data_IF_867718376721
#
_entry.id   IF_867718376721
#
_cell.length_a   1.000
_cell.length_b   1.000
_cell.length_c   1.000
_cell.angle_alpha   90.00
_cell.angle_beta   90.00
_cell.angle_gamma   90.00
#
_symmetry.space_group_name_H-M   'P 1'
#
loop_
_entity.id
_entity.type
_entity.pdbx_description
1 polymer ?
#
# COMPACT_ATOMS: atom_id res chain seq x y z
N UNK A 1 -23.78 22.92 12.17
CA UNK A 1 -22.31 21.67 12.38
C UNK A 1 -21.40 22.67 12.33
N UNK A 2 -20.78 22.87 13.01
CA UNK A 2 -19.67 24.11 12.83
C UNK A 2 -18.53 23.45 11.59
N UNK A 3 -17.99 24.41 10.66
CA UNK A 3 -17.32 24.70 9.58
C UNK A 3 -15.40 24.06 10.89
N UNK A 4 -15.14 23.34 10.03
CA UNK A 4 -13.62 23.01 10.46
C UNK A 4 -13.14 24.63 10.43
N UNK A 5 -12.75 25.15 11.86
CA UNK A 5 -11.59 26.06 11.94
C UNK A 5 -10.45 24.82 12.10
N UNK A 6 -9.37 25.49 10.77
CA UNK A 6 -8.39 25.22 10.82
C UNK A 6 -7.27 25.58 11.80
N UNK A 7 -6.38 25.03 12.15
CA UNK A 7 -5.69 26.15 13.78
C UNK A 7 -5.31 27.60 13.27
N UNK A 8 -6.13 28.31 13.70
CA UNK A 8 -5.81 29.50 13.20
C UNK A 8 -4.13 30.33 14.22
N UNK A 9 -3.74 29.76 14.54
CA UNK A 9 -2.43 29.92 15.54
C UNK A 9 -1.12 29.40 14.46
N UNK A 10 -1.55 28.51 13.14
CA UNK A 10 -0.51 28.24 12.06
C UNK A 10 -0.59 29.39 11.24
N UNK A 11 0.23 30.40 11.86
CA UNK A 11 1.19 31.53 11.07
C UNK A 11 2.34 30.44 10.33
N UNK A 12 2.04 30.39 9.13
CA UNK A 12 3.34 30.17 8.62
C UNK A 12 3.77 31.01 7.76
N UNK A 13 4.68 31.76 8.56
CA UNK A 13 5.90 32.65 8.14
C UNK A 13 6.49 31.95 8.14
N UNK A 14 6.97 31.29 6.70
CA UNK A 14 8.65 31.59 6.20
C UNK A 14 9.14 29.29 6.76
N UNK A 15 8.87 28.34 5.88
CA UNK A 15 10.15 27.80 5.97
C UNK A 15 11.38 28.45 5.82
N UNK A 16 12.68 28.48 6.56
CA UNK A 16 13.93 29.29 5.53
C UNK A 16 14.34 28.76 4.20
N UNK A 17 13.64 27.58 3.97
CA UNK A 17 14.03 26.74 2.65
C UNK A 17 13.46 26.88 0.88
N UNK A 18 12.12 27.36 1.90
CA UNK A 18 10.70 27.51 0.99
C UNK A 18 10.70 28.71 0.17
N UNK A 19 11.17 29.72 -0.48
CA UNK A 19 11.17 31.09 -0.71
C UNK A 19 9.96 31.33 -1.04
N UNK A 20 8.95 30.44 -1.71
CA UNK A 20 7.59 31.04 -2.26
C UNK A 20 7.03 29.47 -1.66
N UNK A 21 5.39 30.03 -1.23
CA UNK A 21 4.63 28.49 -1.13
C UNK A 21 2.99 29.08 -2.04
N UNK A 22 2.77 28.56 -2.74
CA UNK A 22 1.71 28.23 -3.57
C UNK A 22 0.44 27.68 -3.53
N UNK A 23 -0.39 28.02 -2.62
CA UNK A 23 -1.89 26.91 -2.09
C UNK A 23 -2.81 27.21 -3.21
N UNK A 24 -3.56 26.36 -3.85
CA UNK A 24 -4.38 26.14 -4.85
C UNK A 24 -5.39 25.13 -4.19
N UNK A 25 -6.46 25.71 -3.75
CA UNK A 25 -7.65 25.19 -2.67
C UNK A 25 -8.59 24.93 -4.41
N UNK A 26 -9.30 23.41 -4.49
CA UNK A 26 -10.59 23.30 -4.95
C UNK A 26 -11.66 23.05 -4.29
N UNK A 27 -12.02 24.16 -3.85
CA UNK A 27 -14.01 24.66 -3.61
C UNK A 27 -14.35 23.30 -4.25
N UNK A 28 -15.21 22.56 -3.27
CA UNK A 28 -16.48 21.74 -3.35
C UNK A 28 -15.65 20.57 -3.90
N UNK A 29 -14.28 20.03 -3.96
CA UNK A 29 -13.83 19.08 -5.06
C UNK A 29 -14.74 17.56 -4.59
N UNK A 30 -14.92 16.95 -5.40
CA UNK A 30 -15.40 15.60 -5.96
C UNK A 30 -14.82 14.66 -4.66
N UNK A 31 -13.29 14.35 -4.88
CA UNK A 31 -12.30 14.20 -3.59
C UNK A 31 -12.73 13.90 -2.26
N UNK A 32 -12.80 15.42 -1.77
CA UNK A 32 -13.50 15.67 -0.14
C UNK A 32 -15.14 15.53 0.12
N UNK A 33 -15.53 15.02 -1.16
CA UNK A 33 -16.83 14.77 -0.91
C UNK A 33 -17.34 12.95 -0.78
N UNK A 34 -15.86 12.35 -1.44
CA UNK A 34 -16.25 11.01 -1.09
C UNK A 34 -15.99 10.57 0.20
N UNK A 35 -17.23 9.68 0.60
CA UNK A 35 -17.62 8.73 1.61
C UNK A 35 -16.59 9.24 2.92
N UNK A 36 -15.05 8.49 2.42
CA UNK A 36 -13.67 8.25 3.15
C UNK A 36 -13.00 9.57 3.70
N UNK A 37 -13.66 10.39 2.65
CA UNK A 37 -12.40 12.10 3.38
C UNK A 37 -13.89 12.72 4.25
N UNK A 38 -14.99 12.57 4.21
CA UNK A 38 -15.80 13.01 4.76
C UNK A 38 -16.36 12.40 6.01
N UNK A 39 -16.29 10.89 6.02
CA UNK A 39 -16.21 10.28 7.51
C UNK A 39 -15.68 8.84 7.27
N UNK A 40 -14.40 8.84 7.59
CA UNK A 40 -13.15 8.09 7.29
C UNK A 40 -13.78 6.27 7.88
N UNK A 41 -14.86 6.24 8.27
CA UNK A 41 -15.01 5.56 9.43
C UNK A 41 -16.29 4.39 8.68
N UNK A 42 -17.33 5.03 7.48
CA UNK A 42 -18.46 4.56 6.95
C UNK A 42 -17.66 4.10 5.58
N UNK A 43 -18.33 2.94 5.21
CA UNK A 43 -17.86 1.60 4.56
C UNK A 43 -18.54 1.65 3.09
N UNK A 44 -18.96 2.58 2.13
CA UNK A 44 -19.81 2.85 1.27
C UNK A 44 -18.89 2.34 0.14
N UNK A 45 -19.07 1.66 -0.74
CA UNK A 45 -18.45 1.05 -1.99
C UNK A 45 -17.60 2.39 -2.51
N UNK A 46 -16.69 2.35 -2.94
CA UNK A 46 -15.77 3.77 -3.82
C UNK A 46 -16.33 3.40 -5.57
N UNK A 47 -17.80 3.20 -5.64
CA UNK A 47 -18.60 3.73 -6.76
C UNK A 47 -17.73 5.19 -6.73
N UNK A 48 -17.17 5.45 -8.08
CA UNK A 48 -16.58 6.61 -8.27
C UNK A 48 -15.32 7.08 -7.64
N UNK A 49 -14.50 6.36 -7.29
CA UNK A 49 -13.56 6.43 -6.67
C UNK A 49 -12.45 7.05 -7.75
N UNK A 50 -12.29 6.94 -8.92
CA UNK A 50 -11.91 6.51 -10.80
C UNK A 50 -12.66 8.61 -11.28
N UNK A 51 -13.79 8.33 -11.28
CA UNK A 51 -14.52 9.45 -11.70
C UNK A 51 -13.99 10.79 -10.17
N UNK A 52 -14.24 10.88 -9.30
CA UNK A 52 -14.35 11.71 -8.29
C UNK A 52 -12.83 12.16 -8.22
N UNK A 53 -11.79 11.10 -8.41
CA UNK A 53 -9.79 11.31 -8.61
C UNK A 53 -9.35 11.52 -9.60
N UNK A 54 -10.28 11.59 -10.98
CA UNK A 54 -9.83 11.83 -11.88
C UNK A 54 -10.63 13.37 -11.96
N UNK A 55 -11.57 13.70 -11.84
CA UNK A 55 -12.72 14.94 -11.80
C UNK A 55 -11.74 15.94 -10.68
N UNK A 56 -11.13 15.46 -9.51
CA UNK A 56 -10.86 16.21 -9.00
C UNK A 56 -9.18 16.49 -9.24
N UNK A 57 -8.33 15.63 -9.68
CA UNK A 57 -7.08 15.45 -10.55
C UNK A 57 -7.18 16.85 -11.49
N UNK A 58 -8.31 16.75 -13.02
CA UNK A 58 -8.43 17.25 -13.65
C UNK A 58 -8.59 18.87 -13.32
N UNK A 59 -9.40 19.21 -12.17
CA UNK A 59 -9.41 20.50 -11.19
C UNK A 59 -8.79 21.19 -10.92
N UNK A 60 -7.72 20.54 -10.52
CA UNK A 60 -6.70 20.40 -9.47
C UNK A 60 -5.51 21.22 -10.62
N UNK A 61 -5.13 20.64 -11.77
CA UNK A 61 -4.52 20.85 -12.62
C UNK A 61 -4.92 21.86 -13.54
N UNK A 62 -6.15 22.28 -13.47
CA UNK A 62 -6.82 23.44 -14.28
C UNK A 62 -6.87 24.69 -13.57
N UNK A 63 -7.05 24.58 -12.59
CA UNK A 63 -6.59 25.56 -11.50
C UNK A 63 -4.74 25.84 -11.19
N UNK A 64 -4.43 24.62 -11.26
CA UNK A 64 -2.70 25.17 -10.83
C UNK A 64 -2.14 25.93 -12.44
N UNK A 65 -2.29 25.05 -13.35
CA UNK A 65 -1.90 25.07 -14.76
C UNK A 65 -2.65 27.40 -15.27
N UNK A 66 -3.77 27.29 -14.69
CA UNK A 66 -4.52 28.69 -15.38
C UNK A 66 -4.45 29.91 -13.86
N UNK A 67 -3.75 29.59 -13.12
CA UNK A 67 -3.59 30.71 -12.28
C UNK A 67 -1.73 31.65 -12.41
N UNK A 68 -2.61 32.54 -13.17
CA UNK A 68 -2.01 33.27 -13.97
C UNK A 68 -0.80 34.17 -13.11
N UNK A 69 -0.84 34.43 -11.61
CA UNK A 69 0.18 34.80 -10.34
C UNK A 69 1.38 33.52 -10.64
N UNK A 70 1.24 32.67 -10.06
CA UNK A 70 1.71 31.43 -10.03
C UNK A 70 2.73 31.22 -11.39
N UNK A 71 2.01 31.49 -12.46
CA UNK A 71 2.61 30.55 -14.01
C UNK A 71 3.26 32.33 -14.34
N UNK A 72 3.12 33.26 -14.10
CA UNK A 72 3.80 34.85 -13.67
C UNK A 72 5.43 34.74 -13.15
N UNK A 73 5.30 34.08 -11.86
CA UNK A 73 6.07 33.58 -10.63
C UNK A 73 6.89 32.87 -11.56
N UNK A 74 6.64 31.73 -11.86
CA UNK A 74 7.34 30.43 -12.39
C UNK A 74 7.79 30.82 -13.58
N UNK A 75 7.48 31.59 -14.70
CA UNK A 75 8.22 31.88 -15.97
C UNK A 75 9.12 32.96 -15.50
N UNK A 76 9.31 33.44 -14.70
CA UNK A 76 10.31 34.30 -14.17
C UNK A 76 11.74 34.31 -13.09
N UNK A 77 11.76 32.73 -13.24
CA UNK A 77 12.89 31.94 -13.06
C UNK A 77 13.23 30.72 -14.50
N UNK A 78 14.35 30.26 -13.94
CA UNK A 78 15.06 28.87 -14.70
C UNK A 78 14.97 28.21 -13.65
N UNK A 79 14.76 26.62 -13.91
CA UNK A 79 14.64 25.46 -13.47
C UNK A 79 15.46 24.70 -13.66
N UNK A 80 16.24 23.87 -13.13
CA UNK A 80 17.09 22.67 -13.90
C UNK A 80 15.99 21.30 -13.77
N UNK A 81 15.46 21.18 -13.07
CA UNK A 81 14.74 19.89 -12.17
C UNK A 81 13.24 20.33 -11.86
N UNK A 82 12.13 19.78 -12.22
CA UNK A 82 10.94 19.39 -11.08
C UNK A 82 10.71 17.90 -11.06
N UNK A 83 10.22 18.15 -9.33
CA UNK A 83 10.06 17.07 -8.46
C UNK A 83 8.58 16.95 -8.17
N UNK A 84 7.90 15.80 -7.88
CA UNK A 84 6.32 16.63 -8.22
C UNK A 84 6.10 14.99 -7.44
N UNK A 85 4.70 15.17 -6.58
CA UNK A 85 4.25 14.07 -6.10
C UNK A 85 3.66 13.49 -7.41
N UNK A 86 3.82 12.11 -7.44
CA UNK A 86 2.92 11.71 -9.07
C UNK A 86 1.60 11.43 -8.99
N UNK A 87 0.66 11.82 -7.83
CA UNK A 87 -0.63 11.67 -7.74
C UNK A 87 -1.56 12.16 -8.57
N UNK A 88 -1.12 13.63 -9.25
CA UNK A 88 -2.10 14.72 -10.01
C UNK A 88 -1.46 14.63 -11.34
N UNK A 89 -0.06 14.63 -11.86
CA UNK A 89 0.44 14.37 -12.97
C UNK A 89 0.43 16.00 -13.28
N UNK A 90 -0.55 17.57 -13.09
CA UNK A 90 -0.26 18.73 -13.79
C UNK A 90 1.17 19.05 -13.36
N UNK A 91 1.87 18.78 -12.33
CA UNK A 91 3.34 19.26 -12.44
C UNK A 91 4.41 19.23 -13.34
N UNK A 92 3.63 17.80 -13.93
CA UNK A 92 4.66 17.62 -15.71
C UNK A 92 4.33 18.39 -16.59
N UNK A 93 2.65 18.81 -16.30
CA UNK A 93 2.31 19.48 -17.61
C UNK A 93 3.12 21.15 -17.65
N UNK A 94 3.30 21.50 -16.35
CA UNK A 94 3.96 22.51 -16.14
C UNK A 94 5.70 22.51 -16.28
N UNK A 95 6.34 21.54 -16.09
CA UNK A 95 7.48 21.46 -16.60
C UNK A 95 7.65 21.86 -18.06
N UNK A 96 6.71 21.11 -18.72
CA UNK A 96 6.61 21.46 -20.50
C UNK A 96 6.50 22.88 -20.66
N UNK A 97 5.58 23.62 -19.84
CA UNK A 97 4.85 25.05 -20.40
C UNK A 97 6.40 26.58 -20.18
N UNK A 98 7.27 25.48 -18.73
CA UNK A 98 7.92 26.27 -18.49
C UNK A 98 9.32 25.99 -18.94
N UNK A 99 9.36 24.89 -19.97
CA UNK A 99 10.58 24.52 -20.90
C UNK A 99 11.67 23.60 -19.88
N UNK A 100 11.51 23.24 -18.76
CA UNK A 100 12.01 22.07 -17.82
C UNK A 100 11.89 20.96 -18.38
N UNK A 101 13.19 20.67 -18.96
CA UNK A 101 13.39 19.16 -19.33
C UNK A 101 13.32 17.55 -18.21
N UNK A 102 14.34 17.97 -17.07
CA UNK A 102 14.48 16.98 -16.39
C UNK A 102 13.16 17.16 -15.67
N UNK A 103 12.34 16.09 -15.28
CA UNK A 103 11.42 15.42 -14.50
C UNK A 103 11.39 15.25 -13.67
N UNK A 104 11.09 14.68 -12.73
CA UNK A 104 10.85 13.24 -11.69
C UNK A 104 9.78 13.33 -10.70
N UNK A 105 8.87 12.03 -10.35
CA UNK A 105 7.73 11.71 -9.39
C UNK A 105 8.95 11.25 -8.29
N UNK A 106 8.23 12.03 -7.24
CA UNK A 106 8.74 11.31 -5.93
C UNK A 106 7.40 11.09 -4.91
N UNK A 107 6.91 10.00 -4.53
CA UNK A 107 6.37 9.32 -3.65
C UNK A 107 6.20 9.73 -2.04
N UNK A 108 5.39 10.24 -1.56
CA UNK A 108 5.40 11.35 -0.60
C UNK A 108 6.25 10.59 1.07
N UNK A 109 6.64 9.60 1.10
CA UNK A 109 7.56 9.54 2.40
C UNK A 109 8.91 8.50 2.51
N UNK A 110 10.19 9.28 2.93
CA UNK A 110 11.12 8.34 3.30
C UNK A 110 10.85 7.82 4.76
N UNK A 111 11.51 6.91 5.77
CA UNK A 111 11.50 6.07 6.33
C UNK A 111 12.01 6.51 7.93
N UNK A 112 11.01 7.35 8.71
CA UNK A 112 11.27 7.84 10.20
C UNK A 112 12.11 6.80 10.79
N UNK A 113 12.83 7.04 11.91
CA UNK A 113 13.69 6.18 12.92
C UNK A 113 12.33 4.75 13.40
N UNK A 114 11.41 5.58 13.69
CA UNK A 114 10.29 4.77 14.32
C UNK A 114 9.82 3.84 13.53
N UNK A 115 9.70 4.62 12.13
CA UNK A 115 8.52 3.85 11.09
C UNK A 115 9.62 2.86 10.50
N UNK A 116 10.98 2.70 10.86
CA UNK A 116 12.33 1.88 10.44
C UNK A 116 12.40 0.65 10.84
N UNK A 117 12.67 1.17 12.80
CA UNK A 117 12.69 -0.11 13.47
C UNK A 117 10.95 -0.48 13.34
N UNK A 118 9.81 -0.09 12.98
CA UNK A 118 8.77 -0.83 12.70
C UNK A 118 9.04 -1.88 11.53
N UNK A 119 9.23 -0.98 10.60
CA UNK A 119 9.60 -1.94 9.14
C UNK A 119 10.51 -2.71 8.79
N UNK A 120 11.37 -3.27 10.05
CA UNK A 120 12.71 -3.64 10.62
C UNK A 120 14.11 -3.27 9.31
N UNK A 121 14.05 -1.91 9.15
CA UNK A 121 15.14 -1.70 8.43
C UNK A 121 16.04 -1.23 9.46
N UNK A 122 17.22 -1.57 10.13
CA UNK A 122 17.79 -1.10 10.57
C UNK A 122 18.83 0.07 10.71
N UNK A 123 17.90 0.85 11.52
CA UNK A 123 18.73 2.67 11.52
C UNK A 123 19.86 2.64 12.08
N UNK A 124 21.00 3.09 11.50
CA UNK A 124 22.14 3.67 11.79
C UNK A 124 22.38 4.77 12.49
N UNK A 125 22.76 4.52 14.44
CA UNK A 125 22.35 5.66 14.97
C UNK A 125 23.97 6.57 14.72
N UNK A 126 24.49 6.16 14.64
CA UNK A 126 25.95 6.47 14.14
C UNK A 126 26.19 7.44 12.95
N UNK A 127 25.13 7.30 12.49
CA UNK A 127 25.47 8.25 10.59
C UNK A 127 23.77 8.43 10.39
N UNK A 128 22.61 8.21 10.70
CA UNK A 128 21.54 8.92 10.78
C UNK A 128 20.77 9.58 12.07
N UNK A 129 20.40 10.55 12.05
CA UNK A 129 19.46 11.11 12.94
C UNK A 129 18.20 11.04 12.65
N UNK A 130 17.37 11.05 14.02
CA UNK A 130 16.20 11.30 13.81
C UNK A 130 15.23 12.18 12.72
N UNK A 131 14.43 11.73 12.37
CA UNK A 131 13.46 13.22 11.47
C UNK A 131 12.32 13.85 12.00
N UNK A 132 12.03 13.55 13.11
CA UNK A 132 11.36 14.32 14.43
C UNK A 132 11.80 15.34 14.82
N UNK A 133 13.16 15.06 15.51
CA UNK A 133 14.14 15.54 16.71
C UNK A 133 15.47 15.10 16.15
N UNK A 134 16.00 15.72 14.94
CA UNK A 134 17.36 15.55 14.99
C UNK A 134 18.42 15.92 15.83
N UNK A 135 19.54 14.89 16.03
CA UNK A 135 20.85 15.92 16.93
C UNK A 135 21.22 16.60 16.40
N UNK A 136 21.46 16.67 14.86
CA UNK A 136 22.45 17.29 14.32
C UNK A 136 21.41 17.11 12.89
N UNK A 137 21.37 18.91 12.61
CA UNK A 137 21.43 18.41 10.79
C UNK A 137 22.50 18.53 9.63
N UNK A 138 22.75 17.76 8.93
CA UNK A 138 23.78 17.80 8.39
C UNK A 138 25.31 17.35 8.92
N UNK A 139 26.21 17.25 8.04
CA UNK A 139 27.70 16.71 8.39
C UNK A 139 27.76 15.50 8.97
N UNK A 140 29.23 15.19 9.26
CA UNK A 140 29.41 14.23 10.11
C UNK A 140 29.11 13.77 11.49
N UNK A 141 28.56 13.23 12.20
CA UNK A 141 28.22 13.20 13.81
C UNK A 141 29.25 12.59 14.41
N UNK A 142 29.93 13.56 15.45
CA UNK A 142 30.54 13.74 16.54
C UNK A 142 30.37 12.66 17.50
N UNK A 143 31.38 12.31 18.27
CA UNK A 143 31.02 10.82 19.33
C UNK A 143 30.07 11.23 20.41
N UNK A 144 30.32 12.94 20.46
CA UNK A 144 29.13 13.16 21.37
C UNK A 144 27.49 13.49 20.86
N UNK A 145 27.40 13.84 18.98
CA UNK A 145 26.56 13.78 18.29
C UNK A 145 25.74 12.38 18.74
N UNK A 146 26.76 11.30 18.12
CA UNK A 146 26.13 10.26 18.14
C UNK A 146 25.76 9.28 19.31
N UNK A 147 26.29 9.79 20.59
CA UNK A 147 25.82 9.42 21.97
C UNK A 147 24.46 10.20 21.92
N UNK A 148 24.40 11.64 21.82
CA UNK A 148 22.88 12.22 22.14
C UNK A 148 22.06 11.59 21.35
N UNK A 149 22.34 11.63 20.16
CA UNK A 149 21.69 10.16 18.86
C UNK A 149 21.17 9.16 19.69
N UNK A 150 22.10 8.58 20.38
CA UNK A 150 21.42 6.93 21.31
C UNK A 150 20.74 7.08 21.95
N UNK A 151 20.77 8.13 23.00
CA UNK A 151 19.99 8.53 24.13
C UNK A 151 18.47 8.16 23.91
N UNK A 152 18.78 9.61 22.50
CA UNK A 152 16.93 9.84 22.23
C UNK A 152 16.05 8.91 21.52
N UNK A 153 17.12 7.69 20.70
CA UNK A 153 16.68 6.72 19.94
C UNK A 153 16.04 5.92 21.02
N UNK A 154 17.02 5.47 21.81
CA UNK A 154 17.09 4.70 23.33
C UNK A 154 15.51 5.11 24.36
N UNK A 155 15.48 6.87 24.60
CA UNK A 155 14.19 6.67 25.11
C UNK A 155 13.27 7.15 23.91
N UNK A 156 13.00 6.79 23.39
CA UNK A 156 12.05 7.10 22.04
C UNK A 156 12.05 5.59 21.58
N UNK A 157 12.86 5.10 21.30
CA UNK A 157 11.98 3.30 21.48
C UNK A 157 11.56 2.99 22.51
N UNK A 158 12.19 3.29 23.87
CA UNK A 158 11.52 2.92 25.75
C UNK A 158 9.72 3.77 25.29
N UNK A 159 9.81 4.69 25.29
CA UNK A 159 8.49 5.90 25.43
C UNK A 159 8.00 5.20 23.92
N UNK A 160 8.50 5.03 23.15
CA UNK A 160 7.48 4.32 22.06
C UNK A 160 6.37 3.20 21.83
N UNK A 161 7.40 2.36 22.79
CA UNK A 161 7.29 0.80 22.77
C UNK A 161 6.30 0.94 23.90
N UNK A 162 6.25 2.20 24.97
CA UNK A 162 5.39 2.31 26.20
C UNK A 162 3.89 2.79 25.14
N UNK A 163 3.73 3.30 24.64
CA UNK A 163 3.12 4.68 24.15
C UNK A 163 2.21 3.98 22.58
N UNK A 164 3.04 3.37 22.24
CA UNK A 164 2.46 2.19 21.06
C UNK A 164 1.81 0.65 21.30
N UNK A 165 3.04 0.40 21.85
CA UNK A 165 2.78 -1.25 22.71
C UNK A 165 2.12 -0.51 24.30
N UNK A 166 0.57 -0.73 23.95
CA UNK A 166 -0.03 -0.28 25.63
C UNK A 166 0.07 -1.35 26.29
N UNK A 167 -0.02 -1.32 27.51
CA UNK A 167 0.48 -2.51 28.14
C UNK A 167 -0.46 -3.56 27.96
N UNK A 168 -1.55 -3.04 27.41
CA UNK A 168 -2.51 -3.79 26.88
C UNK A 168 -1.69 -5.20 25.93
N UNK A 169 -0.89 -4.39 25.11
CA UNK A 169 -0.39 -5.63 24.08
C UNK A 169 0.55 -6.46 24.61
N UNK A 170 1.70 -5.96 25.44
CA UNK A 170 2.32 -6.84 25.99
C UNK A 170 1.43 -7.98 27.40
N UNK A 171 0.61 -7.71 27.79
CA UNK A 171 -0.12 -8.59 28.67
C UNK A 171 -0.39 -9.54 27.42
N UNK A 172 -1.50 -9.41 26.48
CA UNK A 172 -2.08 -10.21 25.09
C UNK A 172 -1.12 -11.23 24.66
N UNK A 173 0.25 -10.54 24.87
CA UNK A 173 1.07 -11.35 24.32
C UNK A 173 1.74 -12.79 25.14
N UNK A 174 1.58 -11.96 26.45
CA UNK A 174 2.06 -13.46 27.53
C UNK A 174 1.40 -14.12 28.03
N UNK A 175 0.02 -14.14 27.01
CA UNK A 175 -0.86 -14.62 27.91
C UNK A 175 -0.89 -16.21 27.53
N UNK A 176 -0.20 -16.45 26.36
CA UNK A 176 0.44 -17.75 25.99
C UNK A 176 1.62 -18.50 25.70
N UNK A 177 2.09 -19.41 26.16
CA UNK A 177 3.36 -19.53 25.87
C UNK A 177 3.64 -20.11 24.36
N UNK A 178 3.04 -20.75 23.65
CA UNK A 178 3.59 -20.66 22.34
C UNK A 178 3.52 -19.39 21.42
N UNK A 179 3.04 -18.75 21.78
CA UNK A 179 2.97 -17.18 21.52
C UNK A 179 1.49 -16.50 20.30
N UNK A 180 1.71 -15.77 19.49
CA UNK A 180 0.67 -15.12 19.53
C UNK A 180 0.59 -14.94 17.61
N UNK A 181 -0.65 -15.17 16.95
CA UNK A 181 -1.03 -15.12 15.75
C UNK A 181 -2.23 -13.87 15.09
N UNK A 182 -1.78 -12.62 14.48
CA UNK A 182 -2.29 -11.62 14.48
C UNK A 182 -3.19 -12.22 13.24
N UNK A 183 -4.16 -11.28 13.15
CA UNK A 183 -5.05 -11.15 12.17
C UNK A 183 -5.79 -9.92 11.45
N UNK A 184 -5.84 -9.44 10.29
CA UNK A 184 -5.62 -8.48 9.67
C UNK A 184 -5.98 -8.71 8.24
N UNK A 185 -7.35 -7.59 8.03
CA UNK A 185 -7.89 -7.55 6.34
C UNK A 185 -7.43 -6.24 5.83
N UNK A 186 -6.55 -5.22 7.05
CA UNK A 186 -5.88 -4.19 6.60
C UNK A 186 -6.75 -3.08 6.90
N UNK A 187 -7.04 -2.08 6.57
CA UNK A 187 -7.91 -0.19 6.54
C UNK A 187 -8.77 -0.58 5.46
N UNK A 188 -8.69 -1.04 4.72
CA UNK A 188 -10.27 -0.57 3.74
C UNK A 188 -10.84 -2.17 3.75
N UNK A 189 -10.68 -3.25 3.90
CA UNK A 189 -11.72 -4.28 3.97
C UNK A 189 -11.91 -4.58 5.48
N UNK A 190 -13.08 -4.51 6.01
CA UNK A 190 -13.14 -4.49 7.56
C UNK A 190 -13.45 -5.91 7.93
N UNK A 191 -13.21 -6.43 8.86
CA UNK A 191 -13.45 -7.64 9.58
C UNK A 191 -14.94 -8.24 9.59
N UNK A 192 -15.87 -7.17 10.04
CA UNK A 192 -16.96 -7.64 10.14
C UNK A 192 -18.16 -7.54 8.57
N UNK A 193 -16.98 -7.25 8.03
CA UNK A 193 -17.99 -8.07 6.11
C UNK A 193 -18.11 -9.27 6.01
N UNK A 194 -17.38 -10.07 6.90
CA UNK A 194 -17.14 -11.83 7.19
C UNK A 194 -18.52 -12.14 7.54
N UNK A 195 -19.35 -12.94 6.57
CA UNK A 195 -20.48 -13.76 6.96
C UNK A 195 -20.62 -14.20 8.21
N UNK A 196 -21.49 -14.63 9.15
CA UNK A 196 -21.88 -14.66 10.47
C UNK A 196 -21.07 -16.43 10.84
N UNK A 197 -21.13 -17.02 9.47
CA UNK A 197 -20.77 -18.62 9.46
C UNK A 197 -19.10 -18.60 9.66
N UNK A 198 -18.54 -17.44 8.47
CA UNK A 198 -17.09 -17.17 8.34
C UNK A 198 -16.78 -17.15 9.95
N UNK A 199 -16.94 -16.48 10.08
CA UNK A 199 -16.52 -15.56 11.57
C UNK A 199 -16.38 -16.44 12.58
N UNK A 200 -17.30 -17.50 12.97
CA UNK A 200 -18.18 -18.50 13.22
C UNK A 200 -16.69 -19.65 13.12
N UNK A 201 -16.59 -19.50 11.62
CA UNK A 201 -15.66 -20.57 11.52
C UNK A 201 -13.86 -20.63 11.65
N UNK A 202 -14.02 -19.30 11.55
CA UNK A 202 -12.64 -19.16 12.24
C UNK A 202 -12.42 -18.93 13.95
N UNK A 203 -13.16 -18.45 14.42
CA UNK A 203 -13.33 -19.08 16.00
C UNK A 203 -13.07 -20.26 16.63
N UNK A 204 -14.08 -21.23 15.66
CA UNK A 204 -13.84 -22.65 15.93
C UNK A 204 -12.73 -23.05 15.60
N UNK A 205 -12.03 -22.47 14.56
CA UNK A 205 -10.56 -23.54 13.88
C UNK A 205 -9.64 -22.40 15.30
N UNK A 206 -9.60 -21.31 15.63
CA UNK A 206 -8.51 -20.96 16.78
C UNK A 206 -8.86 -21.68 18.11
N UNK A 207 -9.98 -21.81 18.18
CA UNK A 207 -10.39 -22.57 19.40
C UNK A 207 -9.50 -24.28 19.84
N UNK A 208 -9.27 -24.86 18.30
CA UNK A 208 -8.49 -25.67 17.84
C UNK A 208 -6.85 -25.62 18.76
N UNK A 209 -6.60 -24.63 18.38
CA UNK A 209 -5.20 -24.31 19.27
C UNK A 209 -4.96 -23.51 20.12
N UNK A 210 -5.48 -23.75 21.15
CA UNK A 210 -5.92 -23.13 22.68
C UNK A 210 -4.25 -22.28 22.90
N UNK A 211 -3.61 -23.38 22.80
CA UNK A 211 -1.73 -23.04 23.31
C UNK A 211 -1.10 -21.18 22.58
N UNK A 212 -2.23 -21.22 21.60
CA UNK A 212 -1.43 -19.58 21.17
C UNK A 212 -3.35 -18.32 21.40
N UNK A 213 -2.48 -17.31 21.19
CA UNK A 213 -3.08 -16.07 21.43
C UNK A 213 -3.72 -15.78 19.95
N UNK A 214 -4.53 -15.88 19.60
CA UNK A 214 -5.44 -14.77 18.39
C UNK A 214 -5.51 -13.72 18.45
N UNK A 215 -4.58 -12.32 18.43
CA UNK A 215 -4.95 -11.27 18.05
C UNK A 215 -5.63 -10.78 16.61
N UNK A 216 -6.87 -10.33 16.53
CA UNK A 216 -7.77 -10.25 15.66
C UNK A 216 -8.20 -8.65 15.97
N UNK A 217 -7.55 -8.22 14.58
CA UNK A 217 -7.94 -6.74 14.29
C UNK A 217 -9.48 -6.62 13.92
N UNK A 218 -10.46 -5.99 14.65
CA UNK A 218 -12.03 -6.58 14.37
C UNK A 218 -12.44 -4.86 14.58
N UNK A 219 -12.98 -4.44 13.77
CA UNK A 219 -13.45 -2.94 13.38
C UNK A 219 -15.35 -2.99 14.01
N UNK A 220 -15.83 -3.78 14.28
CA UNK A 220 -17.24 -3.96 14.94
C UNK A 220 -16.93 -4.60 16.11
N UNK A 221 -18.67 -3.63 17.07
CA UNK A 221 -18.53 -4.39 18.77
C UNK A 221 -19.83 -5.75 18.13
N UNK A 222 -19.16 -6.65 17.76
CA UNK A 222 -19.94 -8.15 17.82
C UNK A 222 -19.32 -8.74 19.09
N UNK A 223 -19.40 -7.94 19.90
CA UNK A 223 -19.05 -8.33 21.57
C UNK A 223 -19.52 -9.72 21.51
N UNK A 224 -20.81 -10.21 21.55
CA UNK A 224 -21.60 -11.57 21.90
C UNK A 224 -21.41 -12.69 21.33
N UNK A 225 -20.52 -12.71 19.96
CA UNK A 225 -19.95 -13.92 19.50
C UNK A 225 -18.27 -14.02 19.99
N UNK A 226 -17.98 -13.02 20.60
CA UNK A 226 -16.38 -12.83 20.79
C UNK A 226 -16.06 -13.61 22.38
N UNK A 227 -17.06 -13.66 23.01
CA UNK A 227 -17.04 -13.66 24.44
C UNK A 227 -17.01 -15.28 24.42
N UNK A 228 -17.66 -16.07 23.46
CA UNK A 228 -17.13 -17.53 24.19
C UNK A 228 -16.21 -18.20 23.80
N UNK A 229 -14.75 -17.51 23.38
CA UNK A 229 -13.54 -17.80 22.71
C UNK A 229 -12.36 -17.90 23.48
N UNK A 230 -11.64 -17.88 24.68
CA UNK A 230 -10.54 -17.36 25.42
C UNK A 230 -9.35 -17.08 24.92
N UNK A 231 -9.44 -17.81 24.02
CA UNK A 231 -7.81 -17.82 22.98
C UNK A 231 -7.72 -16.79 21.53
N UNK A 232 -9.19 -15.89 22.06
CA UNK A 232 -9.26 -14.79 20.92
C UNK A 232 -9.01 -13.42 21.51
N UNK A 233 -8.31 -12.47 21.34
CA UNK A 233 -8.67 -11.41 21.66
C UNK A 233 -8.88 -10.11 20.89
N UNK A 234 -9.58 -9.34 20.12
CA UNK A 234 -9.88 -8.54 19.82
C UNK A 234 -9.65 -6.56 20.01
N UNK A 235 -8.96 -6.14 18.62
CA UNK A 235 -8.45 -4.91 19.25
C UNK A 235 -9.21 -4.13 17.66
N UNK A 236 -9.85 -2.47 17.92
CA UNK A 236 -9.94 -1.98 17.13
C UNK A 236 -8.82 -1.33 15.85
N UNK A 237 -7.45 -1.60 16.30
CA UNK A 237 -6.34 -1.16 15.81
C UNK A 237 -5.07 -2.14 16.29
N UNK A 238 -4.45 -2.36 14.97
CA UNK A 238 -3.01 -2.59 15.43
C UNK A 238 -1.85 -1.47 15.08
N UNK A 239 -0.74 -2.07 16.01
CA UNK A 239 0.12 -1.47 15.90
C UNK A 239 1.37 -2.71 15.01
N UNK A 240 0.63 -2.68 13.97
CA UNK A 240 1.16 -4.40 13.25
C UNK A 240 2.49 -4.52 13.01
N UNK A 241 3.04 -3.43 12.78
CA UNK A 241 4.44 -3.54 12.37
C UNK A 241 5.27 -3.83 13.73
N UNK A 242 5.16 -3.05 14.54
CA UNK A 242 6.00 -3.49 16.16
C UNK A 242 5.53 -4.94 16.32
N UNK A 243 4.47 -5.62 16.41
CA UNK A 243 3.95 -6.45 16.79
C UNK A 243 4.40 -7.57 15.92
N UNK A 244 4.95 -7.82 14.53
CA UNK A 244 5.16 -8.07 13.64
C UNK A 244 7.02 -8.78 13.73
N UNK A 245 7.29 -7.94 14.37
CA UNK A 245 8.70 -8.01 14.82
C UNK A 245 8.88 -8.61 16.40
N UNK A 246 7.93 -8.39 17.15
CA UNK A 246 8.04 -9.23 18.26
C UNK A 246 8.13 -10.97 18.20
N UNK A 247 9.16 -11.39 18.76
CA UNK A 247 9.27 -12.46 19.01
C UNK A 247 8.26 -13.68 19.35
N UNK A 248 7.40 -12.75 20.30
CA UNK A 248 6.27 -13.95 20.32
C UNK A 248 5.23 -13.85 19.46
N UNK A 249 5.08 -13.17 18.36
CA UNK A 249 4.48 -13.28 17.23
C UNK A 249 4.95 -14.55 16.43
N UNK A 250 4.36 -15.26 15.72
CA UNK A 250 4.50 -16.46 15.41
C UNK A 250 4.26 -16.73 13.72
N UNK A 251 2.90 -15.91 13.49
CA UNK A 251 2.21 -15.64 12.30
C UNK A 251 1.00 -14.32 12.01
N UNK A 252 1.26 -14.34 10.53
CA UNK A 252 -0.03 -13.42 10.55
C UNK A 252 -0.73 -13.92 9.21
N UNK A 253 -2.44 -13.56 9.73
CA UNK A 253 -3.38 -14.09 8.92
C UNK A 253 -3.72 -12.29 8.19
N UNK A 254 -3.98 -12.74 6.89
CA UNK A 254 -3.42 -11.45 6.07
C UNK A 254 -4.24 -10.94 5.01
N UNK A 255 -5.16 -10.14 4.33
CA UNK A 255 -5.09 -10.06 3.34
C UNK A 255 -4.68 -9.92 2.03
N UNK A 256 -3.22 -9.45 2.00
CA UNK A 256 -1.90 -9.35 0.89
C UNK A 256 -2.06 -8.16 0.75
N UNK A 257 -2.50 -7.19 1.11
CA UNK A 257 -2.32 -5.84 0.49
C UNK A 257 -0.31 -5.84 0.79
N UNK A 258 0.14 -4.85 -0.41
CA UNK A 258 1.40 -4.70 -0.65
C UNK A 258 2.20 -4.46 0.79
N UNK A 259 1.56 -3.27 1.48
CA UNK A 259 2.45 -2.86 2.46
C UNK A 259 2.17 -3.90 3.57
N UNK A 260 1.36 -4.80 4.11
CA UNK A 260 1.12 -5.87 4.57
C UNK A 260 2.54 -7.10 4.60
N UNK A 261 1.71 -7.54 2.97
CA UNK A 261 3.14 -8.27 2.39
C UNK A 261 5.06 -7.62 2.55
N UNK A 262 4.89 -6.80 2.14
CA UNK A 262 6.57 -6.46 2.37
C UNK A 262 6.66 -6.14 4.28
N UNK A 263 6.37 -5.93 4.39
CA UNK A 263 6.00 -5.62 6.38
C UNK A 263 6.52 -7.51 6.90
N UNK A 264 5.13 -7.95 6.59
CA UNK A 264 5.95 -9.85 6.82
C UNK A 264 7.00 -10.20 6.46
N UNK A 265 7.51 -10.03 5.15
CA UNK A 265 8.52 -10.56 4.62
C UNK A 265 9.94 -9.34 5.38
N UNK A 266 9.69 -8.43 5.43
CA UNK A 266 11.16 -7.95 6.30
C UNK A 266 10.99 -8.51 7.57
N UNK A 267 10.32 -8.61 8.77
CA UNK A 267 10.13 -9.23 9.78
C UNK A 267 10.03 -10.78 10.01
N UNK A 268 10.05 -11.24 8.66
CA UNK A 268 10.50 -12.70 8.75
C UNK A 268 9.25 -13.47 9.09
N UNK A 269 8.04 -13.79 9.05
CA UNK A 269 7.18 -14.01 9.87
C UNK A 269 5.87 -14.87 8.47
N UNK A 270 5.48 -15.95 8.68
CA UNK A 270 5.14 -16.92 7.61
C UNK A 270 3.34 -16.66 7.57
N UNK A 271 2.75 -16.80 6.64
CA UNK A 271 1.24 -16.04 6.58
C UNK A 271 0.66 -17.16 6.14
N UNK A 272 -1.04 -16.42 6.35
CA UNK A 272 -2.06 -17.46 6.14
C UNK A 272 -2.15 -16.37 4.98
N UNK A 273 -2.68 -16.73 4.46
CA UNK A 273 -3.43 -15.24 3.05
C UNK A 273 -4.68 -15.43 2.32
N UNK A 274 -5.35 -14.70 2.78
CA UNK A 274 -6.78 -14.68 1.97
C UNK A 274 -7.07 -13.22 1.07
N UNK A 275 -6.59 -13.14 -0.05
CA UNK A 275 -6.88 -11.99 -0.79
C UNK A 275 -7.89 -11.37 -1.54
N UNK A 276 -8.94 -10.31 -1.62
CA UNK A 276 -9.78 -10.09 -1.88
C UNK A 276 -9.98 -9.45 -3.06
N UNK A 277 -8.94 -8.42 -3.76
CA UNK A 277 -9.11 -8.08 -4.89
C UNK A 277 -7.81 -7.53 -5.19
N UNK A 278 -7.89 -6.98 -6.24
CA UNK A 278 -6.38 -6.30 -7.00
C UNK A 278 -5.13 -7.11 -6.89
N UNK A 279 -4.30 -6.13 -6.34
CA UNK A 279 -2.77 -6.67 -6.25
C UNK A 279 -2.28 -7.77 -5.44
N UNK A 280 -3.63 -8.38 -4.01
CA UNK A 280 -3.44 -8.89 -3.94
C UNK A 280 -3.32 -10.60 -4.06
N UNK A 281 -3.83 -10.42 -4.75
CA UNK A 281 -3.35 -12.19 -5.42
C UNK A 281 -2.15 -12.58 -5.79
N UNK A 282 -1.72 -11.56 -6.65
CA UNK A 282 -0.03 -11.63 -7.07
C UNK A 282 0.47 -11.51 -5.75
N UNK A 283 1.07 -10.63 -4.68
CA UNK A 283 1.21 -11.05 -4.09
C UNK A 283 0.93 -12.13 -2.88
N UNK A 284 -0.04 -12.81 -2.99
CA UNK A 284 -0.53 -14.25 -2.27
C UNK A 284 0.66 -14.98 -3.15
N UNK A 285 0.53 -15.15 -4.61
CA UNK A 285 1.30 -16.49 -5.32
C UNK A 285 2.99 -15.89 -5.10
N UNK A 286 3.19 -14.78 -5.08
CA UNK A 286 4.68 -14.82 -4.69
C UNK A 286 5.12 -15.26 -3.37
N UNK A 287 3.69 -14.65 -2.81
CA UNK A 287 4.18 -15.55 -0.92
C UNK A 287 4.12 -17.04 -1.55
N UNK A 288 3.58 -17.82 -1.65
CA UNK A 288 3.45 -19.16 -2.10
C UNK A 288 4.66 -19.52 -2.46
N UNK A 289 4.93 -18.92 -3.90
CA UNK A 289 5.99 -19.80 -4.38
C UNK A 289 7.37 -19.51 -3.96
N UNK A 290 7.52 -18.54 -2.60
CA UNK A 290 8.62 -18.40 -2.07
C UNK A 290 8.32 -19.42 -0.95
N UNK A 291 7.62 -20.18 -0.80
CA UNK A 291 7.92 -20.98 0.52
C UNK A 291 7.14 -20.29 2.20
N UNK A 292 6.67 -18.80 1.98
CA UNK A 292 6.31 -18.15 3.08
C UNK A 292 4.84 -18.25 3.44
N UNK A 293 3.81 -18.31 2.63
CA UNK A 293 2.55 -18.44 2.49
C UNK A 293 1.62 -19.91 2.51
N UNK A 294 0.30 -19.76 2.88
CA UNK A 294 -1.27 -20.83 2.58
C UNK A 294 -2.06 -19.84 2.01
N UNK A 295 -2.30 -19.99 0.79
CA UNK A 295 -3.63 -18.96 0.46
C UNK A 295 -4.80 -19.83 1.09
N UNK A 296 -6.16 -19.41 1.57
CA UNK A 296 -7.34 -19.54 1.49
C UNK A 296 -8.39 -18.68 0.26
N UNK A 297 -9.13 -19.57 -0.24
CA UNK A 297 -9.98 -18.71 -0.98
C UNK A 297 -11.12 -17.83 -0.28
N UNK A 298 -11.00 -17.05 -0.66
CA UNK A 298 -12.27 -15.99 0.17
C UNK A 298 -13.70 -16.10 0.10
N UNK A 299 -14.11 -17.41 -0.79
CA UNK A 299 -15.33 -18.31 -1.24
C UNK A 299 -15.15 -19.31 -0.42
N UNK A 300 -14.12 -19.66 0.18
CA UNK A 300 -14.63 -20.89 1.11
C UNK A 300 -13.86 -21.33 1.76
N UNK A 301 -14.19 -20.36 2.86
CA UNK A 301 -12.92 -20.23 4.38
C UNK A 301 -14.02 -20.73 5.64
N UNK A 302 -13.97 -22.60 4.68
CA UNK A 302 -14.49 -23.43 5.75
C UNK A 302 -13.97 -23.77 7.15
N UNK A 303 -14.23 -24.16 8.31
CA UNK A 303 -13.81 -24.82 9.60
C UNK A 303 -12.40 -25.42 8.69
N UNK A 304 -12.41 -26.69 8.23
CA UNK A 304 -11.63 -27.14 7.76
C UNK A 304 -10.28 -26.95 7.35
N UNK A 305 -10.76 -25.98 6.14
CA UNK A 305 -9.47 -25.07 5.43
C UNK A 305 -8.96 -24.44 6.05
N UNK A 306 -9.45 -23.41 6.96
CA UNK A 306 -8.39 -22.72 7.65
C UNK A 306 -7.76 -23.38 8.77
N UNK A 307 -8.43 -24.58 9.75
CA UNK A 307 -7.40 -25.03 10.96
C UNK A 307 -6.49 -25.75 10.19
N UNK A 308 -6.46 -26.78 8.64
CA UNK A 308 -5.48 -27.19 7.91
C UNK A 308 -4.09 -26.03 7.62
N UNK A 309 -4.63 -25.26 7.21
CA UNK A 309 -3.67 -23.66 7.05
C UNK A 309 -2.87 -23.26 7.69
N UNK A 310 -4.09 -23.08 8.71
CA UNK A 310 -2.92 -22.83 10.45
C UNK A 310 -2.46 -23.77 10.84
N UNK A 311 -2.48 -24.78 11.02
CA UNK A 311 -2.05 -26.19 11.32
C UNK A 311 -0.29 -26.18 10.94
N UNK A 312 -0.55 -25.95 8.99
CA UNK A 312 0.81 -26.11 8.36
C UNK A 312 1.53 -24.88 8.56
N UNK A 313 1.06 -23.52 8.65
CA UNK A 313 1.82 -22.69 8.85
C UNK A 313 2.39 -22.53 10.06
N UNK A 314 1.83 -23.46 11.54
CA UNK A 314 2.23 -22.94 12.43
C UNK A 314 3.24 -24.31 13.11
N UNK A 315 2.81 -25.12 12.89
CA UNK A 315 3.57 -27.09 12.95
C UNK A 315 4.99 -26.94 12.10
N UNK A 316 4.65 -26.59 11.24
CA UNK A 316 6.10 -27.02 9.83
C UNK A 316 7.00 -25.90 10.21
N UNK A 317 7.83 -26.44 10.40
CA UNK A 317 9.16 -25.04 10.90
C UNK A 317 9.87 -24.79 9.01
N UNK A 318 9.28 -25.14 8.18
CA UNK A 318 9.98 -24.73 6.55
C UNK A 318 9.47 -23.56 6.69
N UNK A 319 8.01 -23.27 7.06
CA UNK A 319 7.40 -21.94 6.90
C UNK A 319 8.15 -20.24 7.36
N UNK A 320 8.34 -20.89 8.84
CA UNK A 320 9.16 -19.86 9.47
C UNK A 320 10.80 -19.69 9.29
N UNK A 321 10.98 -20.75 9.16
CA UNK A 321 12.58 -20.54 8.49
C UNK A 321 12.96 -20.40 7.24
N UNK A 322 11.52 -20.49 5.61
CA UNK A 322 11.69 -19.83 4.65
C UNK A 322 11.53 -18.11 4.70
N UNK A 323 10.59 -17.64 5.92
CA UNK A 323 10.37 -16.32 6.63
C UNK A 323 11.32 -15.53 6.68
N UNK A 324 12.68 -16.59 7.53
CA UNK A 324 13.34 -16.04 8.50
C UNK A 324 14.50 -15.77 7.16
N UNK A 325 14.59 -16.26 5.95
CA UNK A 325 15.35 -16.69 5.19
C UNK A 325 15.45 -15.54 4.53
N UNK A 326 14.11 -14.96 4.32
CA UNK A 326 13.56 -14.16 2.99
C UNK A 326 13.92 -12.75 3.64
N UNK A 327 13.98 -12.82 4.93
CA UNK A 327 14.21 -11.55 5.66
C UNK A 327 15.42 -11.21 5.87
N UNK A 328 16.62 -12.25 5.88
CA UNK A 328 18.19 -12.09 6.01
C UNK A 328 18.67 -11.54 4.74
N UNK A 329 17.76 -11.88 3.57
CA UNK A 329 18.37 -11.46 2.12
C UNK A 329 17.86 -10.27 1.53
N UNK A 330 16.26 -9.76 2.53
CA UNK A 330 16.05 -8.27 2.01
C UNK A 330 17.05 -7.39 3.42
N UNK A 331 17.53 -8.05 4.45
CA UNK A 331 18.52 -7.02 5.19
C UNK A 331 19.81 -6.76 4.59
N UNK A 332 20.29 -7.64 3.44
CA UNK A 332 21.92 -7.92 3.10
C UNK A 332 21.50 -7.41 1.72
N UNK A 333 20.81 -6.48 0.97
CA UNK A 333 20.38 -5.75 -0.28
C UNK A 333 21.85 -4.64 -0.14
N UNK A 334 22.27 -4.84 -0.75
CA UNK A 334 24.32 -4.33 -1.43
C UNK A 334 23.54 -2.80 -1.37
N UNK A 335 22.58 -2.02 -2.24
CA UNK A 335 22.21 -0.88 -2.82
C UNK A 335 21.29 -0.24 -1.58
N UNK A 336 21.86 0.76 -0.69
CA UNK A 336 21.33 1.27 0.57
C UNK A 336 19.79 2.24 -0.16
N UNK A 337 18.75 2.08 -0.41
CA UNK A 337 17.42 2.84 -0.64
C UNK A 337 17.38 4.35 -0.93
N UNK A 338 17.88 5.17 0.20
CA UNK A 338 18.19 6.31 0.55
C UNK A 338 19.28 6.41 -0.66
N UNK A 339 20.63 6.12 -0.64
CA UNK A 339 21.31 6.08 -1.88
C UNK A 339 20.97 6.21 -3.08
N UNK A 340 20.21 5.30 -3.26
CA UNK A 340 19.58 4.53 -4.83
C UNK A 340 18.57 6.00 -5.15
N UNK A 341 17.67 6.38 -4.25
CA UNK A 341 16.96 7.92 -4.28
C UNK A 341 17.63 9.14 -5.03
N UNK A 342 18.83 9.18 -4.25
CA UNK A 342 19.80 10.52 -4.74
C UNK A 342 20.19 10.55 -5.80
N UNK A 343 20.99 9.13 -6.10
CA UNK A 343 21.48 8.85 -7.38
C UNK A 343 20.75 9.06 -8.46
N UNK A 344 19.54 8.19 -8.47
CA UNK A 344 18.48 8.32 -9.01
C UNK A 344 18.15 9.54 -9.60
N UNK A 345 17.34 10.98 -8.61
CA UNK A 345 17.47 12.35 -8.73
C UNK A 345 18.63 12.88 -9.47
N UNK A 346 19.77 12.93 -9.27
CA UNK A 346 21.27 13.53 -9.81
C UNK A 346 21.28 12.92 -11.24
N UNK A 347 21.30 11.77 -11.27
CA UNK A 347 21.23 11.43 -12.67
C UNK A 347 20.13 11.93 -13.70
N UNK A 348 18.63 12.07 -12.89
CA UNK A 348 17.21 12.66 -14.09
C UNK A 348 18.03 14.05 -13.93
N UNK A 349 18.47 14.90 -12.93
CA UNK A 349 19.05 16.27 -13.37
C UNK A 349 20.17 16.54 -14.41
N UNK A 350 21.01 15.44 -14.27
CA UNK A 350 21.80 15.75 -14.64
C UNK A 350 22.09 15.01 -16.70
N UNK A 351 20.87 14.35 -17.05
CA UNK A 351 20.36 13.98 -18.13
C UNK A 351 19.08 14.49 -18.44
N UNK A 352 18.82 15.83 -18.65
CA UNK A 352 17.52 16.15 -19.20
C UNK A 352 16.68 15.37 -19.86
N UNK A 353 17.60 14.93 -20.65
CA UNK A 353 17.02 14.02 -22.25
C UNK A 353 16.76 12.47 -21.66
N UNK A 354 17.17 12.16 -20.83
CA UNK A 354 17.14 10.87 -19.82
C UNK A 354 15.21 10.20 -20.50
N UNK A 355 14.27 11.30 -20.33
CA UNK A 355 13.35 9.92 -20.70
C UNK A 355 13.36 10.17 -22.12
N UNK A 356 13.41 10.98 -23.06
CA UNK A 356 13.30 10.89 -24.18
C UNK A 356 14.55 9.97 -24.96
N UNK A 357 15.65 9.66 -24.26
CA UNK A 357 16.67 8.63 -24.43
C UNK A 357 16.51 7.33 -23.88
N UNK A 358 15.57 7.29 -23.35
CA UNK A 358 14.86 5.89 -21.96
C UNK A 358 13.62 5.38 -22.87
N UNK A 359 13.13 6.55 -23.72
CA UNK A 359 11.83 6.27 -24.36
C UNK A 359 11.93 4.78 -24.20
N UNK A 360 10.38 4.51 -23.38
CA UNK A 360 9.78 2.96 -23.87
C UNK A 360 9.25 3.03 -24.81
N UNK A 361 9.17 2.04 -25.40
CA UNK A 361 8.24 1.67 -26.76
C UNK A 361 7.18 2.22 -26.59
N UNK A 362 6.23 1.86 -25.73
CA UNK A 362 5.10 2.05 -25.72
C UNK A 362 4.19 3.93 -25.50
N UNK A 363 5.51 4.63 -25.82
CA UNK A 363 5.17 5.90 -25.59
C UNK A 363 5.15 6.30 -27.80
N UNK A 364 5.42 5.14 -28.25
CA UNK A 364 5.29 5.39 -29.67
C UNK A 364 4.12 4.48 -30.58
N UNK A 365 3.39 3.76 -29.73
CA UNK A 365 2.11 3.35 -29.99
C UNK A 365 1.14 4.29 -30.60
N UNK A 366 1.49 4.08 -31.99
CA UNK A 366 -0.09 4.59 -32.80
C UNK A 366 -1.54 4.64 -31.83
N UNK A 367 -2.56 5.14 -32.29
CA UNK A 367 -4.18 5.28 -31.65
C UNK A 367 -4.87 3.48 -32.19
N UNK A 368 -4.10 3.18 -33.12
CA UNK A 368 -4.78 2.12 -33.64
C UNK A 368 -4.25 0.89 -32.65
N UNK A 369 -2.77 0.76 -32.18
CA UNK A 369 -2.30 -0.04 -31.41
C UNK A 369 -2.63 0.23 -29.71
N UNK A 370 -3.14 1.56 -29.05
CA UNK A 370 -2.94 2.28 -28.08
C UNK A 370 -4.49 1.53 -27.78
N UNK A 371 -5.63 1.39 -28.53
CA UNK A 371 -6.98 1.43 -28.31
C UNK A 371 -7.21 -0.18 -28.68
N UNK A 372 -6.09 -0.99 -28.88
CA UNK A 372 -6.37 -2.18 -29.89
C UNK A 372 -7.50 -2.65 -30.92
N UNK A 373 -7.54 -1.64 -31.78
CA UNK A 373 -8.58 -1.50 -33.08
C UNK A 373 -8.34 -2.58 -34.11
N UNK A 374 -7.15 -3.00 -34.24
CA UNK A 374 -6.73 -3.62 -35.55
C UNK A 374 -7.36 -5.45 -34.60
N UNK A 375 -6.80 -5.69 -33.28
CA UNK A 375 -7.30 -6.73 -32.54
C UNK A 375 -9.20 -6.74 -32.29
N UNK A 376 -9.89 -5.68 -32.14
CA UNK A 376 -11.32 -5.18 -32.40
C UNK A 376 -11.78 -5.52 -33.83
N UNK A 377 -11.12 -5.26 -34.91
CA UNK A 377 -10.89 -4.97 -36.13
C UNK A 377 -11.25 -6.40 -36.75
N UNK A 378 -10.26 -7.17 -36.39
CA UNK A 378 -10.16 -8.61 -36.70
C UNK A 378 -11.29 -9.79 -35.83
N UNK A 379 -11.72 -8.96 -34.49
CA UNK A 379 -12.69 -9.68 -33.92
C UNK A 379 -13.62 -9.52 -34.44
N UNK A 380 -14.21 -8.40 -34.74
CA UNK A 380 -15.34 -8.02 -35.78
C UNK A 380 -15.67 -8.46 -37.26
N UNK A 381 -14.26 -9.30 -37.93
CA UNK A 381 -14.32 -9.47 -38.92
C UNK A 381 -14.14 -10.79 -39.27
N UNK A 382 -14.05 -11.51 -38.07
CA UNK A 382 -14.17 -12.63 -38.37
C UNK A 382 -15.23 -13.33 -37.16
N UNK A 383 -16.17 -12.29 -36.39
CA UNK A 383 -17.65 -12.88 -36.27
C UNK A 383 -18.49 -12.40 -37.49
N UNK A 384 -18.09 -11.31 -38.14
CA UNK A 384 -18.86 -11.14 -39.11
C UNK A 384 -18.98 -12.40 -40.41
N UNK A 385 -17.70 -12.64 -40.76
CA UNK A 385 -17.26 -13.78 -41.59
C UNK A 385 -18.01 -15.20 -41.17
N UNK A 386 -18.05 -15.61 -40.03
CA UNK A 386 -18.61 -16.97 -39.30
C UNK A 386 -20.15 -16.41 -39.29
N UNK A 387 -20.86 -15.22 -39.32
CA UNK A 387 -22.15 -15.08 -39.36
C UNK A 387 -22.63 -15.50 -41.09
N UNK A 388 -21.91 -14.46 -41.69
CA UNK A 388 -21.77 -14.88 -42.95
C UNK A 388 -22.45 -16.35 -43.61
N UNK A 389 -20.87 -17.22 -43.09
CA UNK A 389 -20.91 -18.82 -43.01
C UNK A 389 -22.16 -19.50 -43.05
N UNK A 390 -22.60 -18.85 -41.56
CA UNK A 390 -23.60 -19.75 -40.57
C UNK A 390 -24.92 -19.48 -42.22
N UNK A 391 -25.12 -17.80 -42.73
CA UNK A 391 -26.41 -18.03 -43.25
C UNK A 391 -26.18 -18.49 -44.67
N UNK A 392 -25.08 -18.65 -45.26
CA UNK A 392 -24.88 -19.27 -46.76
C UNK A 392 -25.22 -20.70 -46.52
N UNK A 393 -24.66 -21.92 -45.45
CA UNK A 393 -25.20 -22.72 -44.93
C UNK A 393 -26.30 -23.12 -44.96
N UNK A 394 -27.22 -22.00 -44.03
CA UNK A 394 -28.60 -22.34 -44.12
C UNK A 394 -29.47 -22.14 -45.22
N UNK A 395 -28.69 -20.95 -45.89
CA UNK A 395 -29.16 -21.52 -47.15
C UNK A 395 -29.22 -22.00 -48.25
N UNK A 396 -27.94 -23.05 -48.40
CA UNK A 396 -27.73 -24.07 -48.91
C UNK A 396 -28.71 -25.26 -48.50
N UNK A 397 -29.03 -24.98 -47.57
CA UNK A 397 -29.63 -26.46 -46.34
C UNK A 397 -30.97 -26.55 -47.33
N UNK A 398 -31.70 -25.19 -46.94
CA UNK A 398 -33.06 -24.64 -47.23
C UNK A 398 -33.19 -24.97 -48.86
N UNK A 399 -32.48 -24.58 -49.57
CA UNK A 399 -32.49 -25.00 -51.14
C UNK A 399 -32.56 -26.42 -51.32
N UNK A 400 -31.57 -27.07 -50.61
CA UNK A 400 -31.59 -28.94 -50.61
C UNK A 400 -32.95 -29.27 -50.26
N UNK A 401 -33.45 -28.58 -48.74
CA UNK A 401 -34.74 -29.64 -48.22
C UNK A 401 -35.74 -29.43 -49.91
N UNK A 402 -36.06 -27.91 -50.38
CA UNK A 402 -36.91 -27.87 -51.42
C UNK A 402 -36.64 -28.78 -52.68
N UNK A 403 -35.75 -29.37 -52.80
CA UNK A 403 -35.96 -30.07 -53.76
C UNK A 403 -36.36 -31.60 -53.34
N UNK A 404 -36.21 -32.11 -52.14
CA UNK A 404 -36.74 -33.52 -51.68
C UNK A 404 -38.44 -33.57 -51.52
N UNK A 405 -39.01 -32.98 -52.20
CA UNK A 405 -40.30 -33.27 -51.57
C UNK A 405 -41.16 -33.23 -52.63
#
# INVERSE_FOLDING_TARGET
MNAIVWNTNVKINGTNKAKNIWRIEIENSAWFKMGHMQNAVTNERISFFDEAFLETRATYCDKLISDAQLMKQLKKRRYDILVSSCWDGCAFGIAHILGIRATTGVFATPLMFYTSALLGINGHPSYITDDLYPTKVGGKLSLTDRWENLKFIFHTWFNLNTLFYGEEFEDILSLRPNGTIIFSFGSNAKSGMLTVEQKLNFLNAFARFPEYTFLWKYDESDEMILTNFSNVETTLWLPQTSLLYDPRVKAFISHMGLNSFIEASYAGKPLVSIPLFADQGYNTECAQRNGVAIKLDKRDLSLDKITMALGQILRNPKYSEKAKQISSILASRPEKPKENFVKRIEMAAAFPDLTDILHMKVSEVTVIEYFCLDVFAMIFASAFGSLITVFFMFKIMSYKGKKVV
#
